data_IF_702203623962
#
_entry.id   IF_702203623962
#
_cell.length_a   1.000
_cell.length_b   1.000
_cell.length_c   1.000
_cell.angle_alpha   90.00
_cell.angle_beta   90.00
_cell.angle_gamma   90.00
#
_symmetry.space_group_name_H-M   'P 1'
#
loop_
_entity.id
_entity.type
_entity.pdbx_description
1 polymer ?
#
# COMPACT_ATOMS: atom_id res chain seq x y z
N UNK A 1 20.38 -6.27 14.33
CA UNK A 1 19.44 -5.69 15.47
C UNK A 1 18.22 -6.79 16.27
N UNK A 2 17.80 -6.87 17.72
CA UNK A 2 17.30 -7.77 18.13
C UNK A 2 15.31 -7.23 18.62
N UNK A 3 14.18 -8.05 18.09
CA UNK A 3 13.41 -7.18 17.90
C UNK A 3 12.73 -7.49 19.71
N UNK A 4 12.17 -6.45 20.17
CA UNK A 4 12.34 -6.61 21.80
C UNK A 4 12.78 -5.64 22.72
N UNK A 5 13.73 -5.11 21.94
CA UNK A 5 14.73 -4.22 22.74
C UNK A 5 13.57 -2.94 22.86
N UNK A 6 14.19 -2.11 23.86
CA UNK A 6 13.70 -1.16 24.15
C UNK A 6 15.07 0.19 23.81
N UNK A 7 14.12 1.21 23.06
CA UNK A 7 15.02 2.90 22.62
C UNK A 7 14.48 3.61 23.30
N UNK A 8 15.11 4.23 24.15
CA UNK A 8 14.75 5.04 24.62
C UNK A 8 15.12 6.51 23.84
N UNK A 9 15.94 6.63 23.39
CA UNK A 9 16.30 7.89 22.15
C UNK A 9 16.71 6.73 20.73
N UNK A 10 16.58 7.52 19.46
CA UNK A 10 17.05 6.99 18.69
C UNK A 10 18.35 6.45 18.62
N UNK A 11 18.90 5.67 17.58
CA UNK A 11 20.55 5.24 17.65
C UNK A 11 20.63 6.73 16.48
N UNK A 12 21.89 6.35 16.45
CA UNK A 12 22.90 7.44 15.83
C UNK A 12 22.40 7.34 13.98
N UNK A 13 21.87 7.97 13.19
CA UNK A 13 21.47 7.73 11.89
C UNK A 13 20.12 7.80 12.08
N UNK A 14 18.97 7.14 12.77
CA UNK A 14 17.75 7.13 13.02
C UNK A 14 16.89 8.57 13.05
N UNK A 15 15.85 8.67 12.48
CA UNK A 15 15.24 9.86 12.86
C UNK A 15 13.71 9.38 13.63
N UNK A 16 13.50 9.67 14.89
CA UNK A 16 12.57 9.32 15.90
C UNK A 16 10.98 10.41 15.37
N UNK A 17 9.63 9.69 14.97
CA UNK A 17 8.68 10.32 14.74
C UNK A 17 7.81 10.06 16.14
N UNK A 18 7.32 10.74 16.51
CA UNK A 18 6.15 10.36 17.41
C UNK A 18 4.65 10.49 16.83
N UNK A 19 3.85 9.19 17.53
CA UNK A 19 2.34 9.44 16.95
C UNK A 19 1.54 10.60 16.78
N UNK A 20 2.10 11.53 17.31
CA UNK A 20 1.36 13.08 17.40
C UNK A 20 1.39 13.72 15.93
N UNK A 21 2.59 13.17 15.24
CA UNK A 21 2.57 13.68 14.05
C UNK A 21 1.70 14.20 12.66
N UNK A 22 1.37 15.15 12.53
CA UNK A 22 0.34 15.94 11.64
C UNK A 22 0.41 14.82 10.10
N UNK A 23 1.48 14.34 9.77
CA UNK A 23 1.39 13.43 8.66
C UNK A 23 0.45 12.48 8.70
N UNK A 24 0.75 11.89 9.51
CA UNK A 24 0.02 10.35 10.02
C UNK A 24 -1.74 10.70 9.88
N UNK A 25 -2.26 9.83 8.51
CA UNK A 25 -3.76 9.71 8.92
C UNK A 25 -4.34 8.77 9.68
N UNK A 26 -4.97 8.93 10.87
CA UNK A 26 -6.13 7.83 11.87
C UNK A 26 -7.50 7.28 11.12
N UNK A 27 -7.40 6.03 10.64
CA UNK A 27 -8.81 5.75 10.25
C UNK A 27 -9.50 4.60 11.86
N UNK A 28 -10.47 4.99 12.51
CA UNK A 28 -10.92 4.31 13.85
C UNK A 28 -10.01 4.35 14.80
N UNK A 29 -9.24 5.10 15.31
CA UNK A 29 -8.35 5.08 16.17
C UNK A 29 -8.37 6.61 17.04
N UNK A 30 -7.97 6.66 17.98
CA UNK A 30 -8.44 7.79 18.84
C UNK A 30 -6.69 8.06 19.81
N UNK A 31 -6.05 9.24 20.37
CA UNK A 31 -5.65 9.61 20.78
C UNK A 31 -5.70 9.58 22.41
N UNK A 32 -4.65 8.93 22.98
CA UNK A 32 -5.04 9.25 24.86
C UNK A 32 -3.63 9.39 25.46
N UNK A 33 -3.77 10.54 26.35
CA UNK A 33 -2.43 10.73 27.24
C UNK A 33 -1.77 10.25 28.47
N UNK A 34 -1.17 10.01 28.51
CA UNK A 34 -0.63 9.27 29.88
C UNK A 34 0.47 10.65 30.54
N UNK A 35 -0.21 10.76 32.10
CA UNK A 35 1.27 11.41 32.91
C UNK A 35 2.46 10.48 32.87
N UNK A 36 2.23 9.07 32.93
CA UNK A 36 3.93 8.70 32.77
C UNK A 36 4.12 8.47 31.72
N UNK A 37 5.15 8.62 31.41
CA UNK A 37 5.93 8.56 29.79
C UNK A 37 6.99 7.08 29.53
N UNK A 38 6.83 6.18 30.54
CA UNK A 38 7.36 4.96 30.45
C UNK A 38 7.03 4.35 29.48
N UNK A 39 5.79 3.78 29.43
CA UNK A 39 5.04 2.92 28.47
C UNK A 39 4.88 3.27 27.42
N UNK A 40 4.65 4.54 26.88
CA UNK A 40 4.86 5.66 25.86
C UNK A 40 5.63 6.67 25.20
N UNK A 41 6.29 7.02 24.06
CA UNK A 41 6.85 7.88 23.21
C UNK A 41 6.20 9.38 24.12
N UNK A 42 6.68 10.36 24.90
CA UNK A 42 6.11 11.42 25.10
C UNK A 42 4.54 11.51 26.25
N UNK A 43 4.18 9.97 26.31
CA UNK A 43 3.09 9.28 27.42
C UNK A 43 2.19 10.13 26.30
N UNK A 44 2.13 9.61 25.03
CA UNK A 44 0.91 9.38 24.55
C UNK A 44 0.81 8.24 23.74
N UNK A 45 -0.68 7.65 23.22
CA UNK A 45 -0.66 6.61 22.19
C UNK A 45 -1.89 6.94 21.74
N UNK A 46 -1.36 6.50 20.08
CA UNK A 46 -3.22 5.92 19.98
C UNK A 46 -3.37 4.28 19.45
N UNK A 47 -4.62 4.56 19.17
CA UNK A 47 -4.94 3.19 19.52
C UNK A 47 -6.35 2.48 18.97
N UNK A 48 -7.44 1.55 18.72
CA UNK A 48 -8.56 1.34 17.99
C UNK A 48 -9.43 1.46 18.79
N UNK A 49 -10.04 2.43 18.47
CA UNK A 49 -11.45 3.06 19.51
C UNK A 49 -12.76 1.75 19.62
N UNK A 50 -12.91 1.02 18.15
CA UNK A 50 -13.98 0.34 18.25
C UNK A 50 -13.06 -0.97 17.91
N UNK A 51 -13.31 -2.22 18.73
CA UNK A 51 -12.32 -3.41 18.22
C UNK A 51 -13.27 -4.27 17.23
N UNK A 52 -14.26 -3.62 16.85
CA UNK A 52 -15.10 -4.69 15.69
C UNK A 52 -14.91 -4.13 14.72
N UNK A 53 -14.31 -2.69 14.72
CA UNK A 53 -14.24 -2.13 12.83
C UNK A 53 -13.11 -2.17 12.92
N UNK A 54 -12.72 -1.69 11.05
CA UNK A 54 -11.31 -1.69 10.35
C UNK A 54 -10.39 -0.11 11.21
N UNK A 55 -9.39 -0.32 11.42
CA UNK A 55 -8.98 0.80 12.26
C UNK A 55 -7.49 0.42 11.61
N UNK A 56 -7.15 1.86 11.50
CA UNK A 56 -5.78 1.93 10.68
C UNK A 56 -4.97 3.19 11.20
N UNK A 57 -3.01 2.75 10.88
CA UNK A 57 -2.28 4.55 10.74
C UNK A 57 -1.69 4.80 9.31
N UNK A 58 -1.57 5.26 8.45
CA UNK A 58 -0.99 5.47 7.06
C UNK A 58 -0.36 7.11 7.08
N UNK A 59 0.94 6.57 6.13
CA UNK A 59 1.63 7.77 5.88
C UNK A 59 2.75 7.50 5.21
N UNK A 60 3.54 7.98 3.85
CA UNK A 60 4.51 8.04 3.60
C UNK A 60 5.78 8.56 4.39
N UNK A 61 6.88 7.53 3.88
CA UNK A 61 8.35 8.12 4.50
C UNK A 61 8.74 8.23 3.19
N UNK A 62 10.34 9.10 3.19
CA UNK A 62 11.22 8.74 2.32
C UNK A 62 12.22 8.70 3.37
N UNK A 63 13.05 7.56 2.46
CA UNK A 63 13.81 6.26 3.77
C UNK A 63 14.50 5.60 2.78
N UNK A 64 15.07 4.75 3.38
CA UNK A 64 15.65 2.93 3.27
C UNK A 64 15.15 1.67 4.10
N UNK A 65 14.18 2.45 5.37
CA UNK A 65 14.25 1.43 5.88
C UNK A 65 13.77 2.46 7.60
N UNK A 66 12.49 1.67 7.21
CA UNK A 66 12.26 2.13 8.92
C UNK A 66 11.42 1.32 9.81
N UNK A 67 11.42 1.65 11.92
CA UNK A 67 11.10 0.14 12.89
C UNK A 67 9.87 1.11 13.36
N UNK A 68 9.26 0.20 13.36
CA UNK A 68 7.86 0.20 14.56
C UNK A 68 8.05 -0.13 15.82
N UNK A 69 8.16 0.70 16.84
CA UNK A 69 8.12 1.08 18.28
C UNK A 69 6.91 1.19 19.16
N UNK A 70 6.56 0.02 19.97
CA UNK A 70 5.71 0.81 20.81
C UNK A 70 5.96 -0.31 22.32
N UNK A 71 4.72 0.21 23.59
CA UNK A 71 4.98 -1.21 24.18
C UNK A 71 4.27 -2.48 24.15
N UNK A 72 5.85 -3.35 24.18
CA UNK A 72 5.34 -4.22 24.50
C UNK A 72 4.69 -5.03 25.66
N UNK A 73 3.98 -5.90 25.64
CA UNK A 73 2.94 -6.48 26.93
C UNK A 73 3.22 -8.38 26.61
N UNK A 74 2.35 -8.83 28.28
CA UNK A 74 2.99 -10.29 28.49
C UNK A 74 1.67 -10.50 27.77
N UNK A 75 0.60 -10.04 27.40
CA UNK A 75 -0.60 -10.62 27.17
C UNK A 75 -0.69 -10.70 25.32
N UNK A 76 -1.54 -11.36 24.98
CA UNK A 76 -1.85 -11.50 23.48
C UNK A 76 -3.04 -10.72 23.57
N UNK A 77 -3.21 -9.58 22.09
CA UNK A 77 -4.46 -8.61 22.20
C UNK A 77 -4.00 -7.33 21.23
N UNK A 78 -2.58 -6.22 22.25
CA UNK A 78 -2.25 -5.74 21.44
C UNK A 78 -1.14 -5.69 20.27
N UNK A 79 -1.41 -5.07 19.55
CA UNK A 79 -0.54 -5.07 17.52
C UNK A 79 -0.35 -6.65 17.42
N UNK A 80 -1.65 -7.32 18.06
CA UNK A 80 -1.60 -8.82 17.05
C UNK A 80 -2.05 -8.69 16.02
N UNK A 81 -1.83 -9.75 14.72
CA UNK A 81 -2.42 -9.93 13.58
C UNK A 81 -2.32 -8.43 12.71
N UNK A 82 -1.39 -7.85 13.09
CA UNK A 82 -1.63 -6.28 11.68
C UNK A 82 -1.39 -7.04 10.25
N UNK A 83 -1.88 -6.68 9.50
CA UNK A 83 -0.83 -6.07 8.18
C UNK A 83 -0.31 -4.58 8.40
N UNK A 84 0.79 -5.27 7.61
CA UNK A 84 1.73 -3.73 7.71
C UNK A 84 1.92 -3.67 5.98
N UNK A 85 1.11 -2.92 5.41
CA UNK A 85 1.08 -3.17 3.88
C UNK A 85 2.87 -2.02 3.61
N UNK A 86 3.53 -2.17 2.54
CA UNK A 86 4.37 -1.29 2.48
C UNK A 86 4.50 -1.25 0.77
N UNK A 87 3.99 -0.23 0.07
CA UNK A 87 4.26 -0.38 -1.29
C UNK A 87 3.31 -1.00 -1.76
N UNK A 88 1.94 -1.32 -0.97
CA UNK A 88 0.77 -2.40 -1.84
C UNK A 88 1.46 -3.66 -1.15
N UNK A 89 2.47 -3.98 -1.25
CA UNK A 89 2.69 -5.54 -0.62
C UNK A 89 2.38 -5.16 0.93
N UNK A 90 1.32 -6.84 1.50
CA UNK A 90 0.89 -6.86 2.51
C UNK A 90 1.58 -7.91 3.41
N UNK A 91 2.36 -7.25 4.32
CA UNK A 91 3.28 -7.89 5.47
C UNK A 91 2.08 -8.30 6.97
N UNK A 92 1.92 -9.80 6.95
CA UNK A 92 1.64 -10.37 8.09
C UNK A 92 2.71 -10.19 9.41
N UNK A 93 1.90 -9.56 10.63
CA UNK A 93 2.67 -9.39 12.09
C UNK A 93 2.12 -9.67 12.79
N UNK A 94 2.86 -9.54 13.88
CA UNK A 94 2.17 -9.90 15.47
C UNK A 94 3.19 -9.25 16.33
N UNK A 95 3.23 -8.18 17.34
CA UNK A 95 4.28 -8.02 18.02
C UNK A 95 4.30 -9.08 19.02
N UNK A 96 6.27 -8.90 19.83
CA UNK A 96 6.61 -9.92 20.42
C UNK A 96 6.23 -10.27 21.60
N UNK A 97 5.75 -11.38 22.35
CA UNK A 97 4.97 -11.20 24.06
C UNK A 97 6.16 -10.88 24.64
N UNK A 98 5.99 -10.17 25.91
CA UNK A 98 7.64 -10.02 26.97
C UNK A 98 6.96 -9.34 27.95
N UNK A 99 7.88 -8.67 28.77
CA UNK A 99 7.78 -8.33 29.88
C UNK A 99 7.17 -6.72 29.14
N UNK A 100 6.63 -6.46 29.90
CA UNK A 100 6.04 -5.05 29.68
C UNK A 100 6.98 -3.51 29.36
N UNK A 101 7.50 -3.74 28.16
CA UNK A 101 8.48 -2.73 27.96
C UNK A 101 8.15 -1.60 26.88
N UNK A 102 7.96 -0.56 26.84
CA UNK A 102 7.85 0.74 26.46
C UNK A 102 8.51 0.73 25.22
N UNK A 103 8.38 1.49 24.24
CA UNK A 103 9.68 2.16 23.32
C UNK A 103 10.37 1.10 22.50
N UNK A 104 9.81 -0.54 22.67
CA UNK A 104 10.54 -1.44 21.93
C UNK A 104 9.82 -1.55 20.78
N UNK A 105 11.17 -2.15 20.06
CA UNK A 105 10.83 -2.37 18.77
C UNK A 105 10.53 -3.44 18.03
N UNK A 106 9.29 -3.26 17.55
CA UNK A 106 8.10 -5.15 17.59
C UNK A 106 8.16 -5.13 16.05
N UNK A 107 8.84 -4.06 14.77
CA UNK A 107 8.96 -4.47 13.68
C UNK A 107 10.06 -3.38 13.17
N UNK A 108 11.24 -3.96 12.75
CA UNK A 108 12.03 -3.82 11.14
C UNK A 108 11.69 -4.06 10.33
N UNK A 109 11.75 -3.02 9.16
CA UNK A 109 11.74 -3.37 7.91
C UNK A 109 13.27 -3.70 6.88
N UNK A 110 12.55 -4.82 5.80
CA UNK A 110 14.10 -4.56 5.05
C UNK A 110 14.20 -3.66 4.81
N UNK A 111 15.78 -3.41 3.97
CA UNK A 111 16.47 -1.98 3.38
C UNK A 111 15.88 -1.97 1.79
N UNK A 112 15.55 -1.24 1.64
CA UNK A 112 15.10 -0.70 0.19
C UNK A 112 15.83 0.42 -0.22
N UNK A 113 15.26 0.57 -1.72
CA UNK A 113 16.46 1.81 -2.47
C UNK A 113 15.60 3.17 -1.57
N UNK A 114 16.45 4.47 -1.41
CA UNK A 114 16.10 5.45 -0.85
C UNK A 114 14.94 6.58 -1.62
N UNK A 115 13.69 6.20 -1.75
CA UNK A 115 12.80 6.75 -2.22
C UNK A 115 11.17 6.57 -0.93
N UNK A 116 10.56 7.28 -1.59
CA UNK A 116 9.11 7.55 -1.63
C UNK A 116 8.61 5.99 -1.29
N UNK A 117 7.97 5.69 -0.04
CA UNK A 117 6.93 4.13 0.29
C UNK A 117 6.05 4.97 1.25
N UNK A 118 5.02 4.14 0.48
CA UNK A 118 3.14 3.81 1.08
C UNK A 118 3.19 2.86 2.34
N UNK A 119 3.00 3.57 3.53
CA UNK A 119 2.95 2.08 4.28
C UNK A 119 1.20 2.73 5.50
N UNK A 120 1.23 1.56 5.26
CA UNK A 120 -0.46 1.23 5.68
C UNK A 120 -0.27 0.08 7.46
N UNK A 121 -0.27 0.12 8.40
CA UNK A 121 -0.58 -0.72 9.83
C UNK A 121 -2.26 -0.36 9.92
N UNK A 122 -2.91 -1.80 9.64
CA UNK A 122 -4.26 -2.07 9.74
C UNK A 122 -4.26 -3.21 10.93
N UNK A 123 -5.77 -3.88 11.35
CA UNK A 123 -6.22 -4.12 12.10
C UNK A 123 -7.72 -3.99 11.52
N UNK A 124 -8.36 -5.70 11.14
CA UNK A 124 -9.74 -5.36 10.96
C UNK A 124 -10.46 -6.23 12.38
N UNK A 125 -11.45 -5.67 12.61
CA UNK A 125 -12.23 -6.05 13.78
C UNK A 125 -12.84 -7.68 14.17
N UNK A 126 -12.57 -8.54 13.09
CA UNK A 126 -12.55 -9.64 13.00
C UNK A 126 -11.56 -10.41 13.89
N UNK A 127 -10.90 -9.38 13.70
CA UNK A 127 -9.43 -10.24 14.27
C UNK A 127 -9.15 -10.53 15.75
N UNK A 128 -8.47 -11.43 16.14
CA UNK A 128 -7.81 -10.99 17.63
C UNK A 128 -7.01 -9.63 17.70
N UNK A 129 -7.26 -8.75 19.38
CA UNK A 129 -6.41 -7.96 19.26
C UNK A 129 -7.29 -6.55 18.75
N UNK A 130 -5.98 -5.80 18.55
CA UNK A 130 -5.97 -4.27 18.74
C UNK A 130 -5.03 -3.47 17.83
N UNK A 131 -4.84 -2.34 16.97
CA UNK A 131 -3.97 -1.87 16.94
C UNK A 131 -3.88 -0.75 18.14
N UNK A 132 -2.29 -0.11 18.02
CA UNK A 132 -1.87 0.63 19.15
C UNK A 132 -0.45 1.08 18.37
N UNK A 133 -0.44 2.61 18.19
CA UNK A 133 0.69 3.16 17.40
C UNK A 133 1.37 4.18 18.37
N UNK A 134 2.65 4.35 18.52
CA UNK A 134 3.52 4.87 18.97
C UNK A 134 4.94 5.79 18.28
N UNK A 135 5.73 4.99 17.95
CA UNK A 135 6.92 5.09 17.53
C UNK A 135 7.20 5.04 15.99
N UNK A 136 7.74 5.58 14.77
CA UNK A 136 8.21 5.10 13.93
C UNK A 136 9.79 5.70 13.76
N UNK A 137 10.76 4.99 13.83
CA UNK A 137 12.04 5.27 13.14
C UNK A 137 12.28 5.07 11.85
N UNK A 138 12.82 6.10 11.21
CA UNK A 138 13.49 6.23 10.16
C UNK A 138 14.63 6.05 10.21
N UNK A 139 15.73 5.32 9.23
CA UNK A 139 17.17 5.35 8.87
C UNK A 139 17.49 6.54 8.28
N UNK A 140 18.80 7.11 7.92
CA UNK A 140 19.56 7.69 7.35
C UNK A 140 19.05 9.92 7.90
N UNK A 141 18.43 9.62 8.61
CA UNK A 141 17.66 10.61 9.13
C UNK A 141 16.41 10.79 7.95
N UNK A 142 15.63 10.31 7.60
CA UNK A 142 14.42 9.96 6.87
C UNK A 142 13.34 10.89 7.12
N UNK A 143 12.37 11.35 6.74
CA UNK A 143 11.71 11.90 6.91
C UNK A 143 10.43 11.04 6.65
N UNK A 144 9.29 11.85 7.12
CA UNK A 144 7.51 11.67 6.93
C UNK A 144 6.59 12.21 6.42
N UNK A 145 5.83 12.01 5.23
CA UNK A 145 5.16 12.75 4.29
C UNK A 145 3.56 12.52 4.59
N UNK A 146 2.87 12.81 4.86
CA UNK A 146 1.36 12.93 4.47
C UNK A 146 1.20 11.71 3.72
N UNK A 147 0.14 10.63 3.91
CA UNK A 147 0.38 8.96 2.77
C UNK A 147 -0.75 9.78 1.69
N UNK A 148 -0.07 8.87 0.93
CA UNK A 148 -0.49 9.26 -0.71
C UNK A 148 -0.38 8.25 -1.30
N UNK A 149 -1.14 7.64 -1.66
CA UNK A 149 -1.37 5.82 -1.91
C UNK A 149 -1.17 6.24 -3.69
N UNK A 150 -0.35 7.42 -4.41
CA UNK A 150 -0.25 7.57 -5.87
C UNK A 150 1.08 7.93 -5.72
N UNK A 151 2.05 7.23 -5.01
CA UNK A 151 3.43 8.10 -5.00
C UNK A 151 4.08 6.57 -6.48
N UNK A 152 3.52 5.71 -6.67
CA UNK A 152 3.74 4.94 -7.95
C UNK A 152 3.46 5.64 -8.82
N UNK A 153 4.71 6.17 -9.34
CA UNK A 153 4.67 6.25 -10.72
C UNK A 153 4.17 5.28 -11.47
N UNK A 154 2.29 5.65 -11.92
CA UNK A 154 1.69 4.58 -12.97
C UNK A 154 1.77 5.12 -14.16
N UNK A 155 2.09 4.17 -14.81
CA UNK A 155 2.62 4.42 -16.39
C UNK A 155 1.48 4.03 -17.46
N UNK A 156 1.27 4.68 -18.30
CA UNK A 156 0.38 4.29 -19.61
C UNK A 156 1.00 4.36 -20.92
N UNK A 157 1.06 3.72 -21.94
CA UNK A 157 1.20 3.92 -23.02
C UNK A 157 0.43 4.71 -23.88
N UNK A 158 1.13 5.61 -24.29
CA UNK A 158 0.45 6.57 -25.89
C UNK A 158 1.49 6.68 -26.77
N UNK A 159 0.11 6.06 -27.80
CA UNK A 159 0.91 6.13 -29.19
C UNK A 159 -0.91 6.66 -30.39
N UNK A 160 0.27 7.45 -31.27
CA UNK A 160 -1.02 7.79 -32.02
C UNK A 160 -2.11 8.45 -31.30
N UNK A 161 -2.07 9.07 -30.02
CA UNK A 161 -2.82 9.98 -29.57
C UNK A 161 -3.70 9.51 -28.41
N UNK A 162 -3.63 8.23 -28.51
CA UNK A 162 -4.53 7.25 -27.61
C UNK A 162 -3.55 6.54 -26.32
N UNK A 163 -4.43 6.59 -25.37
CA UNK A 163 -4.21 5.94 -23.93
C UNK A 163 -4.12 4.58 -24.18
N UNK A 164 -2.93 3.41 -23.55
CA UNK A 164 -3.34 2.25 -23.42
C UNK A 164 -2.90 1.58 -21.96
N UNK A 165 -3.55 1.14 -21.69
CA UNK A 165 -3.55 0.57 -20.28
C UNK A 165 -2.13 -0.59 -20.22
N UNK A 166 -1.51 -0.46 -19.40
CA UNK A 166 0.00 -1.51 -19.12
C UNK A 166 -0.29 -2.50 -17.90
N UNK A 167 -1.76 -2.32 -17.12
CA UNK A 167 -2.72 -2.89 -15.83
C UNK A 167 -3.35 -3.72 -16.54
N UNK A 168 -4.00 -3.75 -17.39
CA UNK A 168 -5.01 -4.50 -18.51
C UNK A 168 -4.20 -5.15 -19.78
N UNK A 169 -2.47 -5.04 -19.73
CA UNK A 169 -2.00 -5.51 -21.11
C UNK A 169 -2.50 -4.74 -22.27
N UNK A 170 -2.52 -3.91 -22.40
CA UNK A 170 -2.77 -3.21 -23.80
C UNK A 170 -3.88 -2.65 -24.17
N UNK A 171 -4.68 -2.79 -22.90
CA UNK A 171 -6.44 -2.09 -23.79
C UNK A 171 -6.03 -0.94 -24.42
N UNK A 172 -7.14 -0.44 -25.43
CA UNK A 172 -6.93 0.68 -26.10
C UNK A 172 -8.05 1.85 -25.30
N UNK A 173 -7.17 2.70 -24.40
CA UNK A 173 -8.57 3.71 -23.46
C UNK A 173 -9.23 4.82 -24.73
N UNK A 174 -8.50 5.23 -25.55
CA UNK A 174 -8.67 6.21 -26.33
C UNK A 174 -8.05 7.44 -26.25
N UNK A 175 -8.29 8.90 -26.53
CA UNK A 175 -8.06 10.32 -26.13
C UNK A 175 -8.97 10.75 -24.37
N UNK A 176 -8.24 11.21 -23.59
CA UNK A 176 -8.70 11.31 -22.11
C UNK A 176 -9.77 12.71 -22.71
N UNK A 177 -10.95 13.01 -22.24
CA UNK A 177 -12.00 14.18 -22.56
C UNK A 177 -11.25 15.62 -21.81
N UNK A 178 -10.51 15.00 -20.63
CA UNK A 178 -9.40 16.06 -19.98
C UNK A 178 -8.86 15.50 -19.20
N UNK A 179 -8.08 16.64 -18.07
CA UNK A 179 -7.05 16.03 -16.95
C UNK A 179 -8.01 14.71 -15.92
N UNK A 180 -9.07 14.80 -15.37
CA UNK A 180 -9.42 14.08 -14.29
C UNK A 180 -9.76 12.33 -15.11
N UNK A 181 -10.34 12.65 -16.10
CA UNK A 181 -10.43 11.25 -16.64
C UNK A 181 -8.75 10.63 -16.95
N UNK A 182 -7.89 11.58 -17.32
CA UNK A 182 -6.77 10.95 -17.51
C UNK A 182 -5.90 10.33 -16.03
N UNK A 183 -6.30 11.14 -15.03
CA UNK A 183 -5.68 10.44 -13.79
C UNK A 183 -6.68 9.50 -13.36
N UNK A 184 -7.57 9.30 -13.22
CA UNK A 184 -8.55 8.04 -13.37
C UNK A 184 -8.24 7.02 -14.10
N UNK A 185 -7.80 7.29 -15.06
CA UNK A 185 -7.34 6.18 -16.14
C UNK A 185 -5.60 5.78 -16.02
N UNK A 186 -4.78 6.71 -15.28
CA UNK A 186 -3.41 6.34 -14.44
C UNK A 186 -3.75 5.28 -13.71
N UNK A 187 -4.53 5.83 -12.52
CA UNK A 187 -5.01 4.86 -11.32
C UNK A 187 -5.98 3.60 -11.70
N UNK A 188 -6.56 3.49 -12.46
CA UNK A 188 -7.27 1.99 -13.20
C UNK A 188 -6.50 1.29 -13.50
N UNK A 189 -5.63 1.89 -14.54
CA UNK A 189 -5.23 0.95 -15.66
C UNK A 189 -3.42 1.28 -15.90
N UNK A 190 -3.30 2.04 -15.50
CA UNK A 190 -1.72 2.08 -15.17
C UNK A 190 -0.87 0.99 -13.94
N UNK A 191 0.33 0.56 -14.65
CA UNK A 191 0.98 -0.32 -13.74
C UNK A 191 2.00 0.41 -13.14
N UNK A 192 2.18 0.69 -12.08
CA UNK A 192 3.58 0.43 -10.85
C UNK A 192 4.65 -0.11 -11.52
N UNK A 193 4.58 -1.10 -12.15
CA UNK A 193 6.14 -1.33 -12.66
C UNK A 193 6.51 -1.00 -14.09
N UNK A 194 7.19 -0.37 -14.74
CA UNK A 194 7.43 0.05 -16.28
C UNK A 194 8.40 -1.51 -16.56
N UNK A 195 8.48 -2.42 -15.67
CA UNK A 195 8.92 -3.67 -16.47
C UNK A 195 8.26 -4.60 -17.45
N UNK A 196 7.11 -4.70 -16.98
CA UNK A 196 5.78 -5.51 -17.50
C UNK A 196 5.48 -5.10 -18.80
N UNK A 197 6.06 -3.92 -19.53
CA UNK A 197 6.24 -3.98 -21.28
C UNK A 197 7.00 -4.82 -21.50
N UNK A 198 7.94 -5.09 -21.47
CA UNK A 198 9.23 -5.98 -21.73
C UNK A 198 8.79 -7.73 -20.97
N UNK A 199 8.11 -7.45 -20.00
CA UNK A 199 7.80 -8.93 -19.53
C UNK A 199 6.97 -10.32 -20.61
N UNK A 200 7.29 -11.49 -20.47
CA UNK A 200 6.70 -12.00 -21.60
C UNK A 200 5.55 -12.58 -20.49
N UNK A 201 4.07 -12.05 -21.13
CA UNK A 201 3.30 -12.19 -20.19
C UNK A 201 2.31 -13.32 -21.04
N UNK A 202 0.87 -14.32 -20.42
CA UNK A 202 0.33 -15.01 -20.50
C UNK A 202 -1.18 -15.28 -20.53
N UNK A 203 -1.90 -13.56 -19.59
CA UNK A 203 -2.85 -13.76 -18.81
C UNK A 203 -3.10 -12.68 -19.53
N UNK A 204 -4.63 -12.08 -19.35
CA UNK A 204 -4.74 -10.54 -19.35
C UNK A 204 -5.92 -10.07 -18.42
N UNK A 205 -5.67 -9.25 -17.84
CA UNK A 205 -6.71 -8.74 -16.29
C UNK A 205 -7.31 -7.80 -16.72
N UNK A 206 -8.92 -7.67 -16.82
CA UNK A 206 -9.34 -6.40 -16.48
C UNK A 206 -10.29 -6.14 -15.15
N UNK A 207 -10.00 -5.24 -14.40
CA UNK A 207 -10.53 -4.63 -13.66
C UNK A 207 -11.86 -4.10 -13.64
N UNK A 208 -12.91 -4.58 -12.58
CA UNK A 208 -14.34 -4.49 -12.67
C UNK A 208 -14.78 -3.18 -11.73
N UNK A 209 -15.77 -2.35 -12.35
CA UNK A 209 -16.34 -1.67 -10.97
C UNK A 209 -17.79 -1.91 -10.53
N UNK A 210 -18.54 -1.47 -10.05
CA UNK A 210 -19.97 -1.85 -9.63
C UNK A 210 -20.76 -0.95 -10.56
N UNK A 211 -21.89 -1.61 -10.91
CA UNK A 211 -22.84 -0.30 -11.53
C UNK A 211 -23.80 0.17 -10.61
N UNK A 212 -24.73 0.97 -11.44
CA UNK A 212 -25.48 1.29 -10.26
C UNK A 212 -26.51 0.95 -9.36
N UNK A 213 -26.87 -0.51 -9.96
CA UNK A 213 -27.60 -1.65 -8.90
C UNK A 213 -26.49 -1.98 -8.06
N UNK A 214 -24.68 -2.49 -8.25
CA UNK A 214 -24.27 -2.51 -7.14
C UNK A 214 -23.47 -4.49 -8.14
N UNK A 215 -23.64 -4.27 -9.39
CA UNK A 215 -23.30 -5.08 -9.78
C UNK A 215 -22.39 -5.10 -10.73
N UNK A 216 -21.05 -5.89 -10.11
CA UNK A 216 -19.81 -6.06 -11.22
C UNK A 216 -19.55 -6.58 -12.06
N UNK A 217 -19.18 -5.12 -12.98
CA UNK A 217 -18.60 -5.20 -14.92
C UNK A 217 -17.27 -5.04 -15.13
N UNK A 218 -17.13 -5.06 -16.03
CA UNK A 218 -15.79 -4.84 -16.63
C UNK A 218 -16.04 -3.63 -17.65
N UNK A 219 -15.26 -2.82 -17.74
CA UNK A 219 -15.26 -1.10 -18.58
C UNK A 219 -15.29 -1.80 -19.94
N UNK A 220 -14.47 -2.97 -20.43
CA UNK A 220 -14.47 -3.34 -21.80
C UNK A 220 -15.16 -5.13 -21.82
N UNK A 221 -15.54 -5.05 -23.21
CA UNK A 221 -16.16 -6.01 -23.46
C UNK A 221 -14.62 -7.12 -23.87
N UNK A 222 -14.28 -8.52 -23.26
CA UNK A 222 -13.53 -9.20 -23.10
C UNK A 222 -13.38 -10.52 -24.38
N UNK A 223 -12.69 -10.51 -25.26
CA UNK A 223 -12.29 -11.03 -26.18
C UNK A 223 -12.26 -12.38 -26.03
N UNK A 224 -13.08 -13.25 -25.88
CA UNK A 224 -13.08 -14.59 -26.00
C UNK A 224 -12.21 -15.28 -26.58
N UNK A 225 -12.22 -14.62 -28.40
CA UNK A 225 -10.85 -15.66 -28.89
C UNK A 225 -9.68 -15.72 -28.45
N UNK A 226 -9.38 -14.52 -27.83
CA UNK A 226 -8.09 -14.68 -27.02
C UNK A 226 -7.45 -15.61 -26.02
N UNK A 227 -9.05 -16.33 -25.37
CA UNK A 227 -9.07 -17.14 -24.14
C UNK A 227 -8.33 -18.39 -24.60
N UNK A 228 -7.40 -19.44 -23.90
CA UNK A 228 -6.73 -20.63 -24.01
C UNK A 228 -6.73 -21.35 -23.22
N UNK A 229 -7.20 -20.60 -21.97
CA UNK A 229 -7.85 -21.53 -21.09
C UNK A 229 -8.58 -21.22 -20.02
N UNK A 230 -8.23 -20.64 -18.11
CA UNK A 230 -8.79 -20.41 -17.28
C UNK A 230 -9.31 -19.18 -17.68
N UNK A 231 -10.81 -18.82 -16.43
CA UNK A 231 -11.36 -17.56 -16.75
C UNK A 231 -11.92 -17.42 -15.10
N UNK A 232 -10.56 -16.82 -14.21
CA UNK A 232 -10.99 -16.33 -12.90
C UNK A 232 -11.13 -15.12 -12.86
N UNK A 233 -11.87 -15.12 -11.08
CA UNK A 233 -12.28 -13.59 -10.80
C UNK A 233 -11.34 -13.73 -9.79
N UNK A 234 -10.68 -12.37 -9.86
CA UNK A 234 -9.38 -12.16 -8.88
C UNK A 234 -10.22 -11.33 -7.47
N UNK A 235 -10.41 -11.63 -6.65
CA UNK A 235 -10.98 -11.14 -5.19
C UNK A 235 -10.08 -10.81 -4.74
N UNK A 236 -9.80 -9.42 -4.52
CA UNK A 236 -8.87 -8.64 -3.60
C UNK A 236 -9.29 -7.97 -1.98
N UNK A 237 -10.03 -7.60 -2.12
CA UNK A 237 -11.48 -6.88 -1.47
C UNK A 237 -12.51 -6.55 -1.92
N UNK A 238 -13.51 -6.10 -0.85
CA UNK A 238 -14.73 -5.97 -1.37
C UNK A 238 -14.96 -4.54 -2.56
N UNK A 239 -14.05 -3.76 -2.90
CA UNK A 239 -13.91 -2.70 -3.21
C UNK A 239 -13.02 -2.92 -4.86
N UNK A 240 -12.49 -3.89 -4.94
CA UNK A 240 -11.22 -4.12 -5.97
C UNK A 240 -11.11 -5.92 -6.36
N UNK A 241 -12.09 -6.01 -7.46
CA UNK A 241 -12.23 -7.39 -8.21
C UNK A 241 -11.74 -7.33 -9.35
N UNK A 242 -11.09 -8.16 -10.19
CA UNK A 242 -11.17 -8.08 -11.93
C UNK A 242 -10.86 -9.05 -12.24
N UNK A 243 -11.21 -9.35 -13.30
CA UNK A 243 -11.51 -10.96 -14.55
C UNK A 243 -10.11 -11.12 -15.01
N UNK A 244 -9.81 -11.94 -14.88
CA UNK A 244 -8.70 -12.82 -15.59
C UNK A 244 -8.67 -13.68 -16.28
N UNK A 245 -7.72 -14.16 -17.63
CA UNK A 245 -8.23 -15.18 -18.33
C UNK A 245 -6.74 -15.34 -18.70
N UNK A 246 -6.31 -16.57 -19.06
CA UNK A 246 -5.11 -17.33 -19.85
C UNK A 246 -5.27 -16.98 -21.23
N UNK A 247 -4.05 -16.49 -21.74
CA UNK A 247 -3.89 -16.60 -23.21
C UNK A 247 -2.80 -16.53 -23.46
N UNK A 248 -2.30 -16.75 -25.16
CA UNK A 248 -1.27 -16.82 -25.89
C UNK A 248 0.23 -16.08 -25.28
N UNK A 249 1.20 -16.29 -25.16
CA UNK A 249 2.37 -15.63 -24.63
C UNK A 249 2.49 -14.53 -25.56
N UNK A 250 2.71 -13.24 -24.95
CA UNK A 250 2.78 -11.86 -25.83
C UNK A 250 3.77 -11.17 -24.47
N UNK A 251 4.47 -9.60 -25.48
CA UNK A 251 4.73 -8.88 -24.43
C UNK A 251 4.18 -7.04 -25.11
N UNK A 252 3.95 -6.52 -23.78
CA UNK A 252 2.87 -5.29 -24.85
C UNK A 252 3.68 -4.88 -25.66
N UNK A 253 5.45 -4.84 -25.32
CA UNK A 253 6.29 -3.92 -26.57
C UNK A 253 6.09 -4.39 -28.05
N UNK A 254 5.68 -5.80 -27.98
CA UNK A 254 5.44 -6.50 -29.23
C UNK A 254 4.26 -5.67 -29.41
N UNK A 255 2.73 -5.05 -29.23
CA UNK A 255 2.14 -4.95 -29.54
C UNK A 255 1.57 -2.98 -29.68
N UNK A 256 3.14 -2.72 -29.39
CA UNK A 256 3.35 -1.20 -29.45
C UNK A 256 3.49 -0.95 -31.10
N UNK A 257 3.49 0.68 -31.42
CA UNK A 257 3.83 0.83 -32.83
C UNK A 257 5.13 1.35 -32.60
N UNK A 258 6.09 1.88 -33.49
CA UNK A 258 7.42 2.19 -33.57
C UNK A 258 7.75 3.53 -33.14
N UNK A 259 6.61 4.66 -33.19
CA UNK A 259 6.67 5.75 -32.16
C UNK A 259 5.95 5.98 -30.49
N UNK A 260 5.72 4.80 -30.06
CA UNK A 260 5.33 5.13 -28.85
C UNK A 260 5.57 5.83 -27.52
N UNK A 261 4.97 6.32 -26.67
CA UNK A 261 5.87 7.00 -25.61
C UNK A 261 5.07 6.30 -24.25
N UNK A 262 6.54 6.16 -23.57
CA UNK A 262 5.75 5.44 -21.87
C UNK A 262 5.62 7.13 -21.36
N UNK A 263 4.14 6.93 -20.96
CA UNK A 263 3.79 8.05 -20.40
C UNK A 263 3.56 7.54 -18.18
N UNK A 264 3.56 8.89 -17.53
CA UNK A 264 4.05 8.53 -16.53
C UNK A 264 2.89 9.72 -15.67
N UNK A 265 2.23 9.13 -15.05
CA UNK A 265 1.26 10.18 -14.13
C UNK A 265 2.59 11.12 -13.78
N UNK A 266 2.07 12.37 -13.77
CA UNK A 266 2.92 13.57 -12.84
C UNK A 266 1.23 14.30 -12.11
N UNK A 267 1.08 14.03 -10.65
CA UNK A 267 0.63 15.22 -10.39
C UNK A 267 1.12 16.91 -10.24
N UNK A 268 0.32 17.55 -10.78
CA UNK A 268 0.47 18.77 -10.75
C UNK A 268 0.95 19.27 -9.23
#
# INVERSE_FOLDING_TARGET
MALGNVYLVPEQGWNRINNDNENFEYINMSKKVYSDKTNFYLGDVHFSQDLTKYSAVKFNIIGKQFRLLNQIYTTEGRNMNLNIIIDGVTIKHSSPLGQVNGHACYYESPIWDNKEHSIIIEHFGTDEGYISFDIVDIADNGIIKKYNPYIFKKYLINQNKNYYSTNSNFLNLGQPIDNIQLENWYNKYGSGDVNIITQNLNNKEFPMSKNENGIWKTDFQLDINHVTDNIDLVDINENNKSIKYDCNNYRILDLCDDEFDIMQYRQK
#
